data_IF_075996311241
#
_entry.id   IF_075996311241
#
_cell.length_a   1.000
_cell.length_b   1.000
_cell.length_c   1.000
_cell.angle_alpha   90.00
_cell.angle_beta   90.00
_cell.angle_gamma   90.00
#
_symmetry.space_group_name_H-M   'P 1'
#
loop_
_entity.id
_entity.type
_entity.pdbx_description
1 polymer ?
#
# COMPACT_ATOMS: atom_id res chain seq x y z
N UNK A 1 18.87 27.85 9.11
CA UNK A 1 19.86 26.26 9.04
C UNK A 1 19.61 26.55 7.43
N UNK A 2 21.39 26.19 7.35
CA UNK A 2 21.42 26.31 5.76
C UNK A 2 21.81 25.03 5.24
N UNK A 3 22.59 24.84 4.24
CA UNK A 3 22.89 23.40 3.45
C UNK A 3 23.97 22.36 4.13
N UNK A 4 24.91 23.43 4.60
CA UNK A 4 25.83 22.31 5.54
C UNK A 4 25.20 22.16 6.97
N UNK A 5 24.51 23.03 7.76
CA UNK A 5 23.80 22.33 8.90
C UNK A 5 23.37 21.22 8.90
N UNK A 6 22.45 21.37 7.47
CA UNK A 6 21.50 20.17 7.19
C UNK A 6 22.19 18.51 6.77
N UNK A 7 23.32 18.74 6.03
CA UNK A 7 24.40 17.91 5.79
C UNK A 7 24.67 17.38 6.55
N UNK A 8 25.12 18.03 7.84
CA UNK A 8 25.81 17.41 9.32
C UNK A 8 24.77 16.65 10.21
N UNK A 9 23.49 16.69 9.91
CA UNK A 9 22.49 16.29 10.31
C UNK A 9 21.79 15.24 10.05
N UNK A 10 21.35 15.33 8.54
CA UNK A 10 21.33 14.24 7.57
C UNK A 10 22.06 13.05 6.96
N UNK A 11 22.42 12.23 8.26
CA UNK A 11 23.50 11.22 7.55
C UNK A 11 23.25 9.88 7.04
N UNK A 12 22.13 10.35 6.64
CA UNK A 12 21.16 8.82 5.78
C UNK A 12 21.23 9.82 4.38
N UNK A 13 21.59 10.72 3.74
CA UNK A 13 21.29 11.52 2.78
C UNK A 13 19.53 11.69 2.32
N UNK A 14 18.61 12.19 3.29
CA UNK A 14 17.47 11.65 2.98
C UNK A 14 16.95 12.59 1.98
N UNK A 15 17.64 13.88 2.51
CA UNK A 15 17.52 15.15 1.16
C UNK A 15 17.78 14.43 -0.40
N UNK A 16 18.98 14.09 -0.47
CA UNK A 16 19.09 13.44 -1.61
C UNK A 16 18.00 12.81 -2.46
N UNK A 17 17.64 11.93 -1.39
CA UNK A 17 16.24 11.14 -1.86
C UNK A 17 14.90 11.86 -2.25
N UNK A 18 14.68 12.56 -1.26
CA UNK A 18 13.88 13.81 -1.77
C UNK A 18 13.86 14.45 -3.02
N UNK A 19 14.70 15.24 -2.79
CA UNK A 19 15.40 15.75 -4.41
C UNK A 19 15.23 15.10 -5.73
N UNK A 20 15.21 13.22 -5.68
CA UNK A 20 14.73 12.72 -6.67
C UNK A 20 13.63 11.88 -6.94
N UNK A 21 12.83 12.65 -6.13
CA UNK A 21 11.12 12.26 -6.10
C UNK A 21 10.76 12.47 -7.62
N UNK A 22 11.14 13.08 -8.02
CA UNK A 22 10.19 13.51 -9.43
C UNK A 22 10.86 12.70 -10.18
N UNK A 23 11.57 11.81 -10.06
CA UNK A 23 12.46 11.06 -11.44
C UNK A 23 11.77 9.46 -10.98
N UNK A 24 12.00 9.64 -9.26
CA UNK A 24 11.25 8.25 -8.87
C UNK A 24 10.04 8.02 -9.50
N UNK A 25 9.22 9.23 -9.51
CA UNK A 25 7.53 9.36 -9.27
C UNK A 25 7.67 8.82 -11.33
N UNK A 26 8.03 9.12 -12.11
CA UNK A 26 8.11 9.25 -13.28
C UNK A 26 8.77 7.63 -13.42
N UNK A 27 9.84 7.22 -13.73
CA UNK A 27 10.26 6.05 -13.35
C UNK A 27 9.54 4.73 -13.10
N UNK A 28 8.69 4.52 -11.68
CA UNK A 28 7.60 4.26 -11.33
C UNK A 28 6.41 4.15 -12.82
N UNK A 29 5.89 5.27 -13.00
CA UNK A 29 4.81 5.57 -13.91
C UNK A 29 4.98 5.10 -15.63
N UNK A 30 6.55 4.80 -15.70
CA UNK A 30 6.33 4.57 -17.25
C UNK A 30 6.74 3.31 -16.75
N UNK A 31 7.25 2.48 -16.07
CA UNK A 31 7.60 0.90 -16.02
C UNK A 31 5.99 0.13 -16.07
N UNK A 32 6.47 -1.21 -16.88
CA UNK A 32 5.46 -1.53 -17.30
C UNK A 32 4.87 -2.74 -16.13
N UNK A 33 3.99 -2.34 -15.45
CA UNK A 33 3.14 -2.73 -13.93
C UNK A 33 2.56 -4.31 -15.04
N UNK A 34 3.02 -5.40 -13.92
CA UNK A 34 1.66 -6.73 -13.98
C UNK A 34 0.89 -6.28 -13.80
N UNK A 35 -0.17 -6.49 -15.09
CA UNK A 35 -1.61 -6.35 -14.88
C UNK A 35 -2.51 -7.04 -13.61
N UNK A 36 -2.71 -6.36 -12.81
CA UNK A 36 -3.74 -7.16 -12.01
C UNK A 36 -5.16 -7.21 -12.10
N UNK A 37 -5.99 -8.12 -11.90
CA UNK A 37 -7.26 -7.82 -12.69
C UNK A 37 -8.24 -7.32 -11.40
N UNK A 38 -8.85 -6.07 -11.54
CA UNK A 38 -9.59 -5.94 -10.90
C UNK A 38 -11.18 -5.74 -11.34
N UNK A 39 -11.72 -6.41 -12.52
CA UNK A 39 -12.79 -6.74 -13.11
C UNK A 39 -14.12 -7.22 -11.95
N UNK A 40 -15.39 -6.27 -11.65
CA UNK A 40 -16.17 -6.81 -10.91
C UNK A 40 -15.96 -6.15 -10.01
N UNK A 41 -14.67 -5.41 -8.87
CA UNK A 41 -14.57 -4.85 -8.03
C UNK A 41 -15.40 -3.40 -7.95
N UNK A 42 -16.42 -3.78 -6.51
CA UNK A 42 -17.41 -2.58 -6.45
C UNK A 42 -16.37 -1.92 -4.84
N UNK A 43 -15.82 -2.46 -4.04
CA UNK A 43 -15.33 -2.24 -2.62
C UNK A 43 -14.17 -2.42 -2.86
N UNK A 44 -12.93 -0.94 -1.76
CA UNK A 44 -11.85 -1.13 -2.65
C UNK A 44 -11.58 -1.14 -0.42
N UNK A 45 -10.67 -1.90 -0.45
CA UNK A 45 -10.47 -1.38 1.29
C UNK A 45 -8.48 -1.35 1.01
N UNK A 46 -8.05 -0.17 1.47
CA UNK A 46 -6.68 0.13 1.80
C UNK A 46 -6.39 -0.35 3.67
N UNK A 47 -5.54 -0.81 3.46
CA UNK A 47 -5.02 -1.60 4.92
C UNK A 47 -3.43 -0.69 4.90
N UNK A 48 -3.17 0.55 5.87
CA UNK A 48 -1.92 0.68 5.95
C UNK A 48 -1.82 1.62 7.28
N UNK A 49 -0.88 1.47 8.28
CA UNK A 49 -0.39 2.55 9.01
C UNK A 49 0.66 3.93 8.76
N UNK A 50 0.42 4.64 9.29
CA UNK A 50 1.30 5.95 9.13
C UNK A 50 1.23 6.42 8.57
N UNK A 51 2.18 6.74 7.44
CA UNK A 51 2.17 7.47 5.55
C UNK A 51 1.56 6.67 4.79
N UNK A 52 1.90 5.30 4.92
CA UNK A 52 1.35 4.48 3.99
C UNK A 52 -0.53 4.12 4.25
N UNK A 53 -0.87 4.29 5.67
CA UNK A 53 -2.35 4.68 5.28
C UNK A 53 -2.81 6.16 4.53
N UNK A 54 -1.95 6.94 5.14
CA UNK A 54 -2.55 7.99 3.73
C UNK A 54 -3.17 8.28 2.26
N UNK A 55 -1.68 6.86 1.79
CA UNK A 55 -2.00 6.67 0.66
C UNK A 55 -3.70 6.78 0.41
N UNK A 56 -3.69 5.28 1.00
CA UNK A 56 -5.43 4.93 0.96
C UNK A 56 -6.34 6.58 1.45
N UNK A 57 -6.07 7.31 1.76
CA UNK A 57 -6.86 8.41 1.90
C UNK A 57 -6.82 9.41 0.70
N UNK A 58 -5.60 9.52 0.12
CA UNK A 58 -5.39 10.71 -1.18
C UNK A 58 -5.88 9.36 -1.98
N UNK A 59 -6.25 7.86 -2.62
CA UNK A 59 -7.08 7.63 -2.95
C UNK A 59 -8.28 7.35 -3.50
N UNK A 60 -8.81 7.48 -1.49
CA UNK A 60 -10.14 7.63 -1.46
C UNK A 60 -10.98 8.66 -2.03
N UNK A 61 -10.35 9.62 -1.74
CA UNK A 61 -10.54 10.97 -2.61
C UNK A 61 -10.68 11.39 -3.70
N UNK A 62 -9.62 10.58 -4.74
CA UNK A 62 -9.80 10.55 -5.74
C UNK A 62 -11.04 9.67 -5.99
N UNK A 63 -11.47 8.65 -6.05
CA UNK A 63 -12.31 7.68 -6.50
C UNK A 63 -13.60 8.37 -5.55
N UNK A 64 -13.41 9.28 -4.78
CA UNK A 64 -14.94 9.66 -3.93
C UNK A 64 -16.14 10.21 -5.11
N UNK A 65 -16.17 10.01 -6.60
CA UNK A 65 -16.88 10.40 -7.26
C UNK A 65 -17.15 9.44 -8.69
N UNK A 66 -16.38 8.27 -8.47
CA UNK A 66 -16.73 6.89 -9.31
C UNK A 66 -17.64 5.71 -8.16
N UNK A 67 -18.53 5.07 -8.82
CA UNK A 67 -19.40 4.45 -8.34
C UNK A 67 -18.75 3.20 -7.44
N UNK A 68 -18.01 3.22 -6.62
CA UNK A 68 -16.58 2.14 -6.07
C UNK A 68 -17.18 2.77 -4.45
N UNK A 69 -17.42 1.60 -3.51
CA UNK A 69 -17.03 2.05 -1.88
C UNK A 69 -15.41 1.86 -1.70
N UNK A 70 -15.29 3.05 -0.97
CA UNK A 70 -13.54 2.76 -0.67
C UNK A 70 -13.80 2.94 1.19
N UNK A 71 -12.90 2.50 1.63
CA UNK A 71 -12.58 2.11 2.94
C UNK A 71 -11.09 1.58 3.45
N UNK A 72 -10.29 3.08 4.26
CA UNK A 72 -9.37 2.70 4.62
C UNK A 72 -9.54 2.32 6.10
N UNK A 73 -8.76 1.39 6.33
CA UNK A 73 -8.37 0.57 7.74
C UNK A 73 -6.72 0.99 7.90
N UNK A 74 -6.96 1.79 9.26
CA UNK A 74 -5.83 2.09 10.18
C UNK A 74 -5.67 1.25 11.27
N UNK A 75 -5.52 -0.27 11.64
CA UNK A 75 -6.03 -0.75 12.55
C UNK A 75 -5.77 -2.12 12.25
N UNK A 76 -6.47 -3.10 12.91
CA UNK A 76 -6.29 -4.81 13.17
C UNK A 76 -7.60 -5.16 12.34
N UNK A 77 -8.94 -4.67 12.02
CA UNK A 77 -10.13 -4.75 11.77
C UNK A 77 -10.42 -4.23 10.37
N UNK A 78 -10.33 -5.78 9.62
CA UNK A 78 -11.23 -5.97 8.08
C UNK A 78 -12.75 -5.60 8.33
N UNK A 79 -13.18 -4.55 7.57
CA UNK A 79 -14.44 -4.87 7.53
C UNK A 79 -15.18 -5.96 7.12
N UNK A 80 -16.42 -6.32 7.73
CA UNK A 80 -17.73 -6.85 7.75
C UNK A 80 -18.05 -7.41 6.23
N UNK A 81 -17.88 -6.58 5.30
CA UNK A 81 -18.37 -6.06 4.51
C UNK A 81 -17.65 -6.32 2.76
N UNK A 82 -16.36 -6.90 3.17
CA UNK A 82 -15.18 -7.40 2.59
C UNK A 82 -15.86 -8.95 1.67
N UNK A 83 -15.83 -9.00 0.71
CA UNK A 83 -16.22 -10.55 0.01
C UNK A 83 -15.45 -10.61 -1.52
N UNK A 84 -16.08 -11.25 -2.14
CA UNK A 84 -15.64 -11.30 -3.75
C UNK A 84 -15.54 -10.80 -4.71
N UNK A 85 -16.61 -9.56 -4.36
CA UNK A 85 -16.12 -7.81 -5.03
C UNK A 85 -15.53 -7.17 -4.25
N UNK A 86 -14.57 -7.55 -3.44
CA UNK A 86 -13.77 -6.63 -2.34
C UNK A 86 -12.63 -6.95 -2.64
N UNK A 87 -11.90 -5.65 -2.92
CA UNK A 87 -10.13 -5.27 -3.26
C UNK A 87 -9.59 -5.09 -2.32
N UNK A 88 -8.51 -5.92 -0.99
CA UNK A 88 -7.76 -4.96 -0.31
C UNK A 88 -6.23 -4.99 -0.79
N UNK A 89 -5.99 -3.97 -0.63
CA UNK A 89 -5.30 -3.27 -0.91
C UNK A 89 -3.92 -3.03 0.36
N UNK A 90 -3.06 -3.87 0.90
CA UNK A 90 -2.67 -3.72 1.96
C UNK A 90 -0.86 -2.99 1.37
N UNK A 91 -0.43 -2.02 2.02
CA UNK A 91 0.80 -1.08 2.21
C UNK A 91 1.36 -1.35 3.10
N UNK A 92 2.79 -1.66 3.41
CA UNK A 92 3.56 -1.63 4.52
C UNK A 92 4.77 -1.01 4.05
N UNK A 93 5.72 0.03 3.96
CA UNK A 93 7.20 -0.11 3.70
C UNK A 93 7.91 -0.59 4.07
N UNK A 94 7.27 -1.05 5.58
CA UNK A 94 8.80 -2.29 6.10
C UNK A 94 8.22 -3.93 6.04
N UNK A 95 6.93 -3.47 5.71
CA UNK A 95 6.65 -5.09 5.44
C UNK A 95 6.43 -5.85 7.08
N UNK A 96 6.57 -5.40 7.81
CA UNK A 96 6.30 -5.63 9.11
C UNK A 96 5.13 -5.30 10.12
N UNK A 97 4.87 -4.24 9.25
CA UNK A 97 3.90 -3.77 10.23
C UNK A 97 2.74 -4.62 10.91
N UNK A 98 2.14 -4.77 11.79
CA UNK A 98 1.71 -5.76 12.91
C UNK A 98 -0.14 -5.64 12.46
N UNK A 99 -0.45 -4.51 12.28
CA UNK A 99 -1.86 -4.15 12.03
C UNK A 99 -2.16 -4.49 10.73
N UNK A 100 -1.30 -4.22 9.71
CA UNK A 100 -1.29 -4.15 8.01
C UNK A 100 -1.34 -6.08 7.73
N UNK A 101 -0.44 -6.53 8.77
CA UNK A 101 -0.61 -8.23 8.47
C UNK A 101 -1.44 -8.68 8.68
N UNK A 102 -1.83 -8.43 9.94
CA UNK A 102 -3.30 -8.57 10.60
C UNK A 102 -4.47 -8.38 9.72
N UNK A 103 -4.63 -7.69 8.92
CA UNK A 103 -5.36 -7.21 7.81
C UNK A 103 -5.34 -8.19 6.93
N UNK A 104 -3.94 -8.27 6.33
CA UNK A 104 -3.83 -9.05 4.94
C UNK A 104 -4.24 -11.04 5.59
N UNK A 105 -3.84 -10.64 6.70
CA UNK A 105 -4.38 -12.34 7.11
C UNK A 105 -5.65 -13.12 7.06
N UNK A 106 -6.51 -11.96 7.53
CA UNK A 106 -7.73 -11.90 7.54
C UNK A 106 -8.37 -11.91 6.08
N UNK A 107 -8.04 -10.66 5.41
CA UNK A 107 -8.24 -10.85 4.04
C UNK A 107 -8.56 -12.48 3.19
N UNK A 108 -7.03 -12.76 3.35
CA UNK A 108 -6.36 -13.83 2.93
C UNK A 108 -7.88 -15.14 2.92
N UNK A 109 -8.57 -15.13 4.23
CA UNK A 109 -9.84 -15.97 4.91
C UNK A 109 -10.47 -15.74 4.39
N UNK A 110 -11.45 -14.66 2.80
CA UNK A 110 -12.03 -14.48 2.20
C UNK A 110 -11.93 -14.40 0.47
N UNK A 111 -12.92 -14.18 0.11
CA UNK A 111 -12.88 -14.79 -1.19
C UNK A 111 -12.47 -13.09 -2.06
N UNK A 112 -11.84 -12.04 -1.51
CA UNK A 112 -11.46 -11.01 -2.11
C UNK A 112 -9.88 -11.05 -2.55
N UNK A 113 -10.03 -10.27 -4.13
CA UNK A 113 -8.99 -10.22 -4.36
C UNK A 113 -8.03 -9.31 -3.34
N UNK A 114 -6.68 -9.19 -3.50
CA UNK A 114 -5.51 -8.62 -2.41
C UNK A 114 -4.66 -8.29 -2.98
N UNK A 115 -3.99 -7.44 -3.69
CA UNK A 115 -2.70 -6.80 -3.47
C UNK A 115 -1.93 -6.20 -2.70
N UNK A 116 -0.68 -6.39 -2.26
CA UNK A 116 0.02 -6.09 -1.41
C UNK A 116 1.63 -5.27 -1.90
N UNK A 117 1.80 -4.31 -1.67
CA UNK A 117 2.73 -3.36 -1.40
C UNK A 117 3.70 -3.27 -0.51
N UNK A 118 5.38 -3.73 -0.50
CA UNK A 118 5.63 -3.27 0.59
C UNK A 118 7.73 -3.24 0.06
N UNK A 119 8.52 -2.90 0.84
CA UNK A 119 9.95 -3.13 0.18
C UNK A 119 10.69 -4.49 1.37
N UNK A 120 9.50 -5.37 1.23
CA UNK A 120 10.09 -7.12 2.00
C UNK A 120 9.30 -7.23 2.81
N UNK A 121 10.09 -7.41 4.09
CA UNK A 121 9.40 -8.25 5.37
C UNK A 121 8.79 -9.32 5.41
N UNK A 122 7.76 -9.25 6.57
CA UNK A 122 7.15 -10.39 6.50
C UNK A 122 5.79 -10.38 5.41
N UNK A 123 5.31 -9.52 4.95
CA UNK A 123 4.39 -9.13 3.93
C UNK A 123 4.73 -9.88 2.49
N UNK A 124 5.91 -9.95 2.13
CA UNK A 124 6.66 -10.31 1.11
C UNK A 124 6.22 -11.94 1.13
N UNK A 125 6.93 -12.45 2.09
CA UNK A 125 7.05 -13.69 2.74
C UNK A 125 5.37 -14.66 2.83
N UNK A 126 4.99 -13.42 3.19
CA UNK A 126 3.40 -14.14 3.38
C UNK A 126 2.41 -14.33 2.03
N UNK A 127 2.91 -13.19 1.08
CA UNK A 127 2.59 -13.45 0.02
C UNK A 127 2.80 -14.27 -1.02
N UNK A 128 4.42 -14.63 -1.06
CA UNK A 128 4.54 -15.63 -1.84
C UNK A 128 4.28 -17.09 -1.48
N UNK A 129 4.12 -17.20 -0.28
CA UNK A 129 3.71 -18.58 0.76
C UNK A 129 2.20 -18.34 0.61
N UNK A 130 1.11 -17.64 -0.34
CA UNK A 130 -0.20 -17.59 -0.24
C UNK A 130 -0.47 -17.32 -1.86
N UNK A 131 0.35 -17.16 -2.69
CA UNK A 131 0.09 -16.85 -3.96
C UNK A 131 -1.06 -15.76 -3.57
N UNK A 132 -0.38 -14.65 -3.26
CA UNK A 132 -1.20 -13.40 -3.32
C UNK A 132 -0.11 -12.24 -4.16
N UNK A 133 -0.92 -11.70 -4.97
CA UNK A 133 0.14 -10.67 -5.59
C UNK A 133 0.76 -9.56 -4.63
N UNK A 134 1.78 -9.42 -4.82
CA UNK A 134 3.23 -8.79 -4.07
C UNK A 134 3.83 -7.81 -5.20
N UNK A 135 4.06 -6.34 -4.81
CA UNK A 135 5.04 -5.94 -5.71
C UNK A 135 5.30 -5.02 -4.30
N UNK A 136 7.21 -4.88 -4.93
CA UNK A 136 7.86 -4.20 -3.88
C UNK A 136 7.90 -3.15 -4.74
#
# INVERSE_FOLDING_TARGET
MNIEDLKKIDSKKMCQTYDKWPEIAKDSFDNDFEKFDVKGIDHIVFSGMGGSGSIGDVISAILSKEDIHVSNVKGYHLPKTVDSNSLVVATSVSGNTRETLTVLEKAQKTDAKIAAFSSGGMMQKFCESNNIFFKE
#
